data_IF_206106816120
#
_entry.id   IF_206106816120
#
_cell.length_a   1.000
_cell.length_b   1.000
_cell.length_c   1.000
_cell.angle_alpha   90.00
_cell.angle_beta   90.00
_cell.angle_gamma   90.00
#
_symmetry.space_group_name_H-M   'P 1'
#
loop_
_entity.id
_entity.type
_entity.pdbx_description
1 polymer ?
#
# COMPACT_ATOMS: atom_id res chain seq x y z
N UNK A 1 -9.80 -5.10 7.47
CA UNK A 1 -9.58 -4.38 6.72
C UNK A 1 -9.55 -5.50 6.09
N UNK A 2 -9.20 -6.66 5.55
CA UNK A 2 -9.05 -7.70 4.16
C UNK A 2 -9.87 -8.76 4.26
N UNK A 3 -10.59 -9.00 5.40
CA UNK A 3 -11.89 -9.64 5.70
C UNK A 3 -12.57 -8.70 5.51
N UNK A 4 -13.38 -7.76 4.69
CA UNK A 4 -14.29 -6.64 4.73
C UNK A 4 -14.34 -5.83 3.15
N UNK A 5 -15.37 -5.06 2.66
CA UNK A 5 -15.77 -5.17 1.25
C UNK A 5 -14.31 -3.83 0.92
N UNK A 6 -13.82 -3.26 2.31
CA UNK A 6 -12.58 -2.23 1.61
C UNK A 6 -11.23 -3.03 1.73
N UNK A 7 -11.26 -4.39 1.60
CA UNK A 7 -10.25 -5.12 0.93
C UNK A 7 -9.29 -4.89 -0.28
N UNK A 8 -9.69 -4.09 -0.91
CA UNK A 8 -9.69 -3.55 -2.08
C UNK A 8 -9.73 -1.97 -2.25
N UNK A 9 -9.25 -0.99 -1.09
CA UNK A 9 -9.24 0.28 -0.60
C UNK A 9 -8.03 0.21 0.29
N UNK A 10 -6.72 1.33 -0.52
CA UNK A 10 -5.67 1.09 -0.02
C UNK A 10 -5.46 1.91 0.82
N UNK A 11 -6.07 2.95 1.08
CA UNK A 11 -6.67 3.88 2.34
C UNK A 11 -7.30 3.10 3.85
N UNK A 12 -7.89 2.13 3.49
CA UNK A 12 -7.93 0.71 4.78
C UNK A 12 -6.53 0.30 5.36
N UNK A 13 -5.65 0.65 4.20
CA UNK A 13 -4.63 -0.27 5.04
C UNK A 13 -3.24 0.66 5.43
N UNK A 14 -3.28 1.91 4.79
CA UNK A 14 -2.70 3.05 5.11
C UNK A 14 -3.13 3.56 6.50
N UNK A 15 -4.38 3.67 7.10
CA UNK A 15 -5.61 3.93 8.09
C UNK A 15 -5.41 2.92 9.04
N UNK A 16 -4.90 1.75 8.81
CA UNK A 16 -4.53 0.70 9.79
C UNK A 16 -3.08 0.56 9.99
N UNK A 17 -2.37 0.64 9.06
CA UNK A 17 -0.71 0.87 9.84
C UNK A 17 -0.74 2.87 10.61
N UNK A 18 -1.15 3.59 9.93
CA UNK A 18 -1.19 5.09 10.97
C UNK A 18 -1.78 4.16 12.43
N UNK A 19 -2.91 3.92 13.01
CA UNK A 19 -3.66 3.07 14.00
C UNK A 19 -2.04 2.47 14.33
N UNK A 20 -1.50 1.93 14.37
CA UNK A 20 -0.43 0.59 14.58
C UNK A 20 0.94 2.00 15.12
N UNK A 21 0.87 3.33 14.72
CA UNK A 21 1.83 3.98 15.06
C UNK A 21 3.01 4.79 13.63
N UNK A 22 2.72 4.02 12.41
CA UNK A 22 3.31 4.37 11.36
C UNK A 22 3.60 5.64 11.28
N UNK A 23 4.34 6.65 10.61
CA UNK A 23 4.40 7.81 10.09
C UNK A 23 3.65 7.49 8.95
N UNK A 24 2.80 8.30 8.37
CA UNK A 24 1.52 8.43 7.31
C UNK A 24 2.39 9.12 5.87
N UNK A 25 3.82 9.81 5.96
CA UNK A 25 4.24 10.95 5.60
C UNK A 25 5.26 9.81 5.09
N UNK A 26 5.28 9.14 5.13
CA UNK A 26 6.45 7.84 4.90
C UNK A 26 5.84 6.38 4.59
N UNK A 27 4.84 6.78 3.59
CA UNK A 27 3.91 5.31 3.00
C UNK A 27 3.54 5.70 1.39
N UNK A 28 3.21 4.75 0.68
CA UNK A 28 3.19 4.62 -0.83
C UNK A 28 1.78 3.74 -0.64
N UNK A 29 1.45 4.19 -1.73
CA UNK A 29 -0.12 2.75 -1.92
C UNK A 29 0.27 3.02 -3.58
N UNK A 30 -0.14 2.34 -4.38
CA UNK A 30 -0.72 2.59 -5.37
C UNK A 30 -2.33 2.75 -5.54
N UNK A 31 -2.47 3.04 -6.91
CA UNK A 31 -4.01 3.30 -6.90
C UNK A 31 -5.02 2.20 -6.86
N UNK A 32 -6.56 2.68 -6.52
CA UNK A 32 -7.22 1.55 -6.09
C UNK A 32 -7.73 1.16 -7.11
N UNK A 33 -8.19 2.27 -8.37
CA UNK A 33 -8.63 1.91 -9.82
C UNK A 33 -7.88 2.17 -11.12
N UNK A 34 -8.43 1.28 -11.77
CA UNK A 34 -7.61 1.44 -13.55
C UNK A 34 -8.24 2.73 -14.02
N UNK A 35 -7.57 2.87 -15.20
CA UNK A 35 -7.65 4.37 -16.07
C UNK A 35 -9.25 4.86 -16.49
N UNK A 36 -10.22 3.18 -16.35
CA UNK A 36 -11.38 3.09 -17.06
C UNK A 36 -12.22 2.75 -15.57
N UNK A 37 -11.77 3.39 -14.45
CA UNK A 37 -12.81 3.14 -13.64
C UNK A 37 -12.89 1.96 -12.93
N UNK A 38 -12.45 0.93 -12.99
CA UNK A 38 -12.73 -0.46 -12.58
C UNK A 38 -11.91 -0.35 -11.39
N UNK A 39 -12.34 -1.91 -10.06
CA UNK A 39 -11.57 -2.07 -9.02
C UNK A 39 -10.07 -2.62 -9.34
N UNK A 40 -9.15 -2.21 -8.83
CA UNK A 40 -7.78 -3.13 -8.93
C UNK A 40 -8.05 -4.73 -8.83
N UNK A 41 -7.35 -5.23 -8.90
CA UNK A 41 -7.31 -6.97 -8.63
C UNK A 41 -6.09 -6.94 -7.02
N UNK A 42 -5.23 -5.91 -7.12
CA UNK A 42 -4.11 -5.96 -6.54
C UNK A 42 -3.57 -4.66 -6.16
N UNK A 43 -3.08 -4.27 -4.94
CA UNK A 43 -2.76 -3.13 -4.44
C UNK A 43 -1.44 -3.37 -3.82
N UNK A 44 -0.72 -2.43 -4.05
CA UNK A 44 0.24 -2.41 -3.36
C UNK A 44 0.48 -1.67 -2.11
N UNK A 45 1.25 -1.08 -0.83
CA UNK A 45 1.59 -0.48 -0.01
C UNK A 45 2.52 -0.66 0.40
N UNK A 46 3.22 0.67 0.77
CA UNK A 46 4.52 0.72 1.38
C UNK A 46 5.02 1.31 2.98
N UNK A 47 5.44 1.15 3.64
CA UNK A 47 6.31 2.13 4.74
C UNK A 47 7.41 1.79 4.89
N UNK A 48 8.30 3.15 4.71
CA UNK A 48 10.17 3.10 4.70
C UNK A 48 9.99 3.21 6.71
N UNK A 49 10.49 2.28 7.62
CA UNK A 49 10.80 2.30 8.66
C UNK A 49 12.77 2.22 8.42
N UNK A 50 12.97 3.05 9.15
CA UNK A 50 14.52 3.18 9.20
C UNK A 50 15.52 3.21 7.99
N UNK A 51 16.12 2.12 7.44
CA UNK A 51 16.09 2.33 6.02
C UNK A 51 16.17 0.48 5.57
N UNK A 52 14.88 0.47 5.47
CA UNK A 52 13.76 -0.61 5.06
C UNK A 52 12.77 -0.30 4.98
N UNK A 53 11.82 -1.32 3.86
CA UNK A 53 10.68 -1.34 3.41
C UNK A 53 10.05 -2.27 3.64
N UNK A 54 8.61 -1.94 4.40
CA UNK A 54 7.71 -2.82 4.77
C UNK A 54 6.76 -2.63 3.41
N UNK A 55 6.89 -3.84 2.80
CA UNK A 55 5.93 -3.90 1.24
C UNK A 55 4.96 -4.76 1.36
N UNK A 56 3.91 -4.37 1.34
CA UNK A 56 2.40 -5.02 1.65
C UNK A 56 1.55 -5.38 0.23
N UNK A 57 1.26 -6.42 -0.06
CA UNK A 57 -0.23 -6.90 -0.92
C UNK A 57 -1.08 -7.05 -0.60
N UNK A 58 -2.36 -6.47 -1.38
CA UNK A 58 -3.23 -7.43 -0.67
C UNK A 58 -4.61 -6.77 -1.96
N UNK A 59 -5.55 -7.59 -2.00
CA UNK A 59 -6.89 -7.92 -3.08
C UNK A 59 -7.41 -8.74 -3.74
N UNK A 60 -8.46 -8.86 -4.36
CA UNK A 60 -9.21 -9.82 -4.56
C UNK A 60 -8.56 -10.99 -5.27
N UNK A 61 -7.17 -11.40 -5.99
CA UNK A 61 -6.27 -12.14 -6.46
C UNK A 61 -5.39 -12.59 -5.50
N UNK A 62 -4.72 -11.76 -4.86
CA UNK A 62 -4.08 -11.90 -3.84
C UNK A 62 -4.13 -13.13 -2.93
N UNK A 63 -5.31 -12.60 -2.45
CA UNK A 63 -6.18 -13.70 -1.17
C UNK A 63 -5.95 -13.43 -0.31
N UNK A 64 -5.55 -13.57 1.09
CA UNK A 64 -5.00 -12.90 2.15
C UNK A 64 -3.53 -12.15 2.01
N UNK A 65 -3.34 -10.65 3.00
CA UNK A 65 -2.37 -9.95 2.97
C UNK A 65 -1.30 -10.47 2.70
N UNK A 66 -0.09 -10.52 2.05
CA UNK A 66 1.38 -10.70 2.24
C UNK A 66 2.02 -9.60 2.64
N UNK A 67 2.90 -9.84 3.30
CA UNK A 67 4.23 -8.62 4.06
C UNK A 67 5.39 -9.30 3.52
N UNK A 68 6.45 -8.26 2.85
CA UNK A 68 7.85 -8.64 2.85
C UNK A 68 9.01 -6.75 3.44
N UNK A 69 9.95 -7.48 4.00
CA UNK A 69 10.09 -6.47 4.37
C UNK A 69 11.66 -6.43 2.96
N UNK A 70 11.90 -5.22 2.73
CA UNK A 70 12.77 -5.36 1.43
C UNK A 70 13.84 -3.85 1.69
N UNK A 71 15.20 -3.88 0.84
CA UNK A 71 15.35 -2.74 1.08
C UNK A 71 14.40 -1.43 0.11
N UNK A 72 15.57 -0.31 0.45
CA UNK A 72 14.58 0.80 0.12
C UNK A 72 14.87 0.88 -1.84
N UNK A 73 14.49 1.37 -2.33
CA UNK A 73 14.35 1.69 -3.82
C UNK A 73 15.22 3.20 -3.96
N UNK A 74 16.22 2.84 -4.03
CA UNK A 74 17.31 4.66 -4.70
C UNK A 74 16.68 5.51 -5.50
N UNK A 75 16.43 6.42 -4.82
CA UNK A 75 15.72 7.58 -5.81
C UNK A 75 14.26 7.59 -5.88
N UNK A 76 13.57 6.06 -5.38
CA UNK A 76 12.32 5.94 -5.32
C UNK A 76 11.41 5.83 -4.64
N UNK A 77 12.15 5.44 -3.56
CA UNK A 77 11.74 4.87 -2.27
C UNK A 77 10.97 3.70 -2.05
N UNK A 78 10.24 3.49 -1.82
CA UNK A 78 9.71 1.79 -1.15
C UNK A 78 8.92 1.27 -2.45
N UNK A 79 8.12 1.56 -3.23
CA UNK A 79 7.48 0.74 -4.44
C UNK A 79 8.20 1.66 -5.79
N UNK A 80 8.43 0.55 -6.86
CA UNK A 80 8.39 1.36 -8.39
C UNK A 80 7.25 1.41 -8.73
N UNK A 81 7.58 2.96 -9.64
CA UNK A 81 6.89 2.93 -10.61
C UNK A 81 5.79 4.40 -9.75
N UNK A 82 4.31 4.94 -10.30
CA UNK A 82 3.58 5.73 -9.79
C UNK A 82 2.75 5.23 -9.34
N UNK A 83 3.04 5.90 -7.55
CA UNK A 83 2.05 5.85 -6.08
C UNK A 83 1.09 7.04 -6.68
N UNK A 84 0.07 6.59 -5.80
CA UNK A 84 -1.15 8.07 -5.73
C UNK A 84 -0.59 8.85 -4.44
N UNK A 85 -1.29 9.84 -4.73
CA UNK A 85 -1.14 10.94 -3.65
C UNK A 85 -1.65 10.46 -2.25
N UNK A 86 -1.50 10.46 -1.40
CA UNK A 86 -2.08 10.07 0.21
C UNK A 86 -2.78 11.42 0.72
N UNK A 87 -3.49 12.19 0.30
CA UNK A 87 -3.62 13.55 0.40
C UNK A 87 -5.33 13.58 1.40
N UNK A 88 -5.69 12.64 2.21
CA UNK A 88 -6.08 12.72 3.64
C UNK A 88 -5.81 12.63 4.59
#
# INVERSE_FOLDING_TARGET
MWASPDRVAGRAYVDALVAAGFDKSAMEVTADLTTIGNPVESIQFSVLWGQQCLVGQVGPTTGDPVTVVMPVVPEDGCLIGETRAIDW
#
